data_IF_502063561629
#
_entry.id   IF_502063561629
#
_cell.length_a   1.000
_cell.length_b   1.000
_cell.length_c   1.000
_cell.angle_alpha   90.00
_cell.angle_beta   90.00
_cell.angle_gamma   90.00
#
_symmetry.space_group_name_H-M   'P 1'
#
loop_
_entity.id
_entity.type
_entity.pdbx_description
1 polymer ?
#
# COMPACT_ATOMS: atom_id res chain seq x y z
N UNK A 1 15.61 -6.81 18.54
CA UNK A 1 14.33 -6.78 17.75
C UNK A 1 14.28 -6.22 16.45
N UNK A 2 14.70 -5.36 16.67
CA UNK A 2 14.57 -4.06 16.00
C UNK A 2 15.48 -4.19 14.49
N UNK A 3 16.51 -5.04 14.91
CA UNK A 3 17.56 -5.04 13.99
C UNK A 3 17.35 -6.62 13.09
N UNK A 4 16.60 -7.27 13.65
CA UNK A 4 16.12 -8.92 12.77
C UNK A 4 14.93 -8.03 12.00
N UNK A 5 14.01 -7.47 12.06
CA UNK A 5 12.81 -6.97 11.38
C UNK A 5 13.15 -6.25 10.29
N UNK A 6 14.31 -5.29 10.60
CA UNK A 6 15.09 -4.76 9.77
C UNK A 6 15.77 -5.45 8.46
N UNK A 7 16.65 -6.21 8.61
CA UNK A 7 16.95 -7.41 7.62
C UNK A 7 15.81 -8.65 7.00
N UNK A 8 15.21 -8.79 7.73
CA UNK A 8 13.92 -9.50 7.09
C UNK A 8 13.51 -8.23 6.09
N UNK A 9 12.68 -7.42 6.05
CA UNK A 9 12.10 -5.95 5.62
C UNK A 9 13.34 -6.58 4.13
N UNK A 10 14.94 -6.13 4.43
CA UNK A 10 15.68 -5.76 3.07
C UNK A 10 15.98 -7.31 2.41
N UNK A 11 15.98 -8.22 3.23
CA UNK A 11 15.83 -9.55 2.46
C UNK A 11 14.72 -9.58 1.55
N UNK A 12 13.11 -9.53 1.81
CA UNK A 12 11.83 -9.22 1.21
C UNK A 12 11.65 -8.32 -0.22
N UNK A 13 12.45 -7.16 0.02
CA UNK A 13 12.73 -6.31 -0.62
C UNK A 13 13.49 -6.53 -1.68
N UNK A 14 14.33 -7.17 -2.16
CA UNK A 14 15.88 -7.85 -2.74
C UNK A 14 15.04 -9.00 -3.39
N UNK A 15 14.22 -9.64 -3.02
CA UNK A 15 13.84 -11.12 -3.28
C UNK A 15 12.96 -10.67 -4.49
N UNK A 16 11.97 -9.46 -4.10
CA UNK A 16 11.05 -8.47 -4.70
C UNK A 16 11.73 -8.05 -6.17
N UNK A 17 12.99 -7.36 -5.52
CA UNK A 17 13.34 -7.11 -7.17
C UNK A 17 14.00 -8.05 -8.09
N UNK A 18 14.87 -9.29 -7.36
CA UNK A 18 15.15 -10.19 -8.48
C UNK A 18 14.12 -11.05 -8.79
N UNK A 19 12.89 -10.95 -8.68
CA UNK A 19 11.52 -11.70 -9.04
C UNK A 19 11.26 -10.42 -10.01
N UNK A 20 11.29 -9.15 -9.76
CA UNK A 20 10.92 -8.37 -10.57
C UNK A 20 11.62 -7.87 -12.00
N UNK A 21 13.14 -8.15 -11.83
CA UNK A 21 13.98 -7.94 -12.60
C UNK A 21 14.01 -8.30 -14.09
N UNK A 22 13.77 -10.05 -13.68
CA UNK A 22 13.37 -10.66 -15.06
C UNK A 22 12.58 -10.59 -15.95
N UNK A 23 11.67 -9.72 -15.63
CA UNK A 23 10.28 -9.05 -16.27
C UNK A 23 10.25 -7.54 -16.98
N UNK A 24 11.89 -6.87 -16.18
CA UNK A 24 11.73 -5.59 -16.55
C UNK A 24 12.01 -5.42 -17.74
N UNK A 25 11.81 -4.59 -18.51
CA UNK A 25 12.45 -3.87 -19.78
C UNK A 25 12.30 -2.47 -20.23
N UNK A 26 13.09 -1.51 -21.06
CA UNK A 26 13.02 -0.32 -21.72
C UNK A 26 11.48 0.15 -21.50
N UNK A 27 10.36 -0.08 -21.59
CA UNK A 27 9.39 0.31 -22.13
C UNK A 27 8.17 0.19 -20.92
N UNK A 28 8.80 -0.49 -20.02
CA UNK A 28 8.24 -0.45 -18.58
C UNK A 28 8.23 0.26 -17.76
N UNK A 29 6.78 0.79 -17.45
CA UNK A 29 6.24 1.75 -16.27
C UNK A 29 5.84 0.93 -14.60
N UNK A 30 6.74 1.97 -13.66
CA UNK A 30 6.66 1.33 -12.62
C UNK A 30 6.25 1.76 -11.61
N UNK A 31 5.48 0.97 -11.01
CA UNK A 31 4.78 2.08 -9.74
C UNK A 31 5.39 1.49 -8.02
N UNK A 32 5.37 2.76 -7.55
CA UNK A 32 6.31 2.74 -6.11
C UNK A 32 4.93 3.15 -4.99
N UNK A 33 5.30 1.92 -4.09
CA UNK A 33 4.01 2.22 -3.34
C UNK A 33 5.15 3.10 -1.97
N UNK A 34 4.56 3.15 -0.27
CA UNK A 34 5.10 3.95 0.46
C UNK A 34 5.06 2.93 1.84
N UNK A 35 6.28 3.13 2.39
CA UNK A 35 6.52 2.47 3.88
C UNK A 35 7.80 2.11 4.24
N UNK A 36 8.51 1.21 5.26
CA UNK A 36 9.42 0.72 5.68
C UNK A 36 9.95 -0.38 4.29
N UNK A 37 9.39 -1.07 3.91
CA UNK A 37 9.89 -2.66 3.47
C UNK A 37 9.91 -2.37 1.79
N UNK A 38 9.13 -0.76 1.58
CA UNK A 38 9.05 -0.47 -0.05
C UNK A 38 10.15 0.29 0.32
N UNK A 39 10.61 0.74 0.83
CA UNK A 39 12.01 1.79 0.89
C UNK A 39 13.06 1.14 0.89
N UNK A 40 13.21 -0.18 1.27
CA UNK A 40 14.15 -1.04 1.04
C UNK A 40 14.18 -1.54 -0.69
N UNK A 41 13.10 -1.68 -0.94
CA UNK A 41 13.12 -1.69 -2.36
C UNK A 41 13.00 -0.60 -3.44
N UNK A 42 12.98 0.29 -3.02
CA UNK A 42 13.65 1.69 -3.62
C UNK A 42 15.54 1.52 -3.14
N UNK A 43 16.04 1.26 -2.34
CA UNK A 43 17.30 0.85 -2.20
C UNK A 43 17.63 0.11 -3.19
N UNK A 44 16.96 -1.16 -3.86
CA UNK A 44 17.23 -1.56 -4.47
C UNK A 44 17.62 -1.33 -5.73
N UNK A 45 16.48 -0.23 -6.35
CA UNK A 45 15.81 0.40 -7.34
C UNK A 45 17.24 1.20 -7.66
N UNK A 46 17.68 2.18 -7.05
CA UNK A 46 18.84 3.04 -6.87
C UNK A 46 19.89 2.28 -7.21
N UNK A 47 20.47 0.89 -6.82
CA UNK A 47 21.76 -0.03 -6.61
C UNK A 47 21.71 -0.28 -7.79
N UNK A 48 20.66 -0.64 -8.47
CA UNK A 48 20.60 -1.61 -10.03
C UNK A 48 20.32 -1.02 -11.22
N UNK A 49 19.87 0.71 -10.71
CA UNK A 49 19.09 1.25 -11.90
C UNK A 49 18.68 0.76 -13.27
N UNK A 50 17.62 -0.18 -12.97
CA UNK A 50 17.07 -0.81 -14.40
C UNK A 50 16.49 0.24 -15.34
N UNK A 51 16.89 0.10 -16.74
CA UNK A 51 16.85 0.71 -17.81
C UNK A 51 14.67 0.23 -17.61
N UNK A 52 13.94 1.56 -17.70
CA UNK A 52 12.39 1.29 -17.37
C UNK A 52 12.34 2.78 -17.90
N UNK A 53 10.84 2.93 -18.44
CA UNK A 53 10.21 3.77 -19.22
C UNK A 53 9.93 5.28 -18.03
N UNK A 54 9.33 4.56 -16.91
CA UNK A 54 8.84 5.92 -16.11
C UNK A 54 8.63 5.15 -14.47
N UNK A 55 8.82 5.41 -13.84
CA UNK A 55 8.27 5.67 -12.61
C UNK A 55 6.96 6.37 -11.89
N UNK A 56 6.20 6.14 -11.16
CA UNK A 56 5.04 6.61 -10.73
C UNK A 56 5.08 6.09 -9.14
N UNK A 57 4.84 7.12 -8.27
CA UNK A 57 4.97 7.54 -6.94
C UNK A 57 3.97 7.79 -6.09
N UNK A 58 3.32 6.75 -5.13
CA UNK A 58 1.92 6.53 -4.35
C UNK A 58 2.48 7.97 -3.32
N UNK A 59 3.13 8.69 -2.62
CA UNK A 59 3.32 9.59 -1.67
C UNK A 59 4.81 10.24 -2.01
N UNK A 60 3.92 11.82 -1.68
CA UNK A 60 5.33 12.80 -1.56
C UNK A 60 6.46 11.79 -1.08
N UNK A 61 6.78 11.23 0.08
CA UNK A 61 7.82 11.40 0.46
C UNK A 61 8.75 10.02 -0.07
N UNK A 62 7.93 8.96 -0.87
CA UNK A 62 8.43 8.05 -1.59
C UNK A 62 9.17 8.77 -3.02
N UNK A 63 8.11 9.56 -3.77
CA UNK A 63 8.98 10.28 -4.39
C UNK A 63 10.00 11.44 -4.20
N UNK A 64 10.39 11.83 -2.81
CA UNK A 64 11.31 12.52 -2.34
C UNK A 64 12.63 11.41 -2.77
N UNK A 65 12.53 10.45 -1.43
CA UNK A 65 13.83 9.52 -2.08
C UNK A 65 14.18 9.08 -3.13
N UNK A 66 13.28 9.23 -4.03
CA UNK A 66 13.90 8.71 -5.61
C UNK A 66 14.42 9.64 -6.17
N UNK A 67 13.75 10.69 -6.39
CA UNK A 67 14.24 12.19 -6.81
C UNK A 67 15.78 12.57 -6.02
N UNK A 68 16.05 12.50 -5.15
CA UNK A 68 17.41 13.15 -4.14
C UNK A 68 18.43 11.48 -4.38
N UNK A 69 17.94 10.38 -5.05
CA UNK A 69 18.96 9.56 -5.67
C UNK A 69 19.26 9.41 -7.40
N UNK A 70 18.57 10.82 -7.83
CA UNK A 70 18.49 10.86 -9.46
C UNK A 70 17.52 10.28 -10.19
N UNK A 71 16.54 9.25 -9.48
CA UNK A 71 15.00 8.69 -10.14
C UNK A 71 14.37 10.20 -10.39
N UNK A 72 14.24 10.17 -11.93
CA UNK A 72 12.74 10.91 -12.12
C UNK A 72 11.35 10.21 -11.82
N UNK A 73 10.45 11.15 -11.24
CA UNK A 73 9.18 10.61 -11.16
C UNK A 73 8.17 11.31 -11.83
N UNK A 74 7.33 10.47 -12.53
CA UNK A 74 6.11 10.68 -13.22
C UNK A 74 5.25 11.21 -13.02
N UNK A 75 4.01 11.42 -13.60
CA UNK A 75 2.75 11.81 -13.04
C UNK A 75 1.85 10.82 -13.54
N UNK A 76 1.35 9.87 -13.20
CA UNK A 76 0.08 8.85 -13.69
C UNK A 76 -0.16 8.90 -15.03
N UNK A 77 -1.08 10.28 -14.75
CA UNK A 77 -1.86 11.38 -15.54
C UNK A 77 -0.79 10.94 -17.57
N UNK A 78 0.97 11.14 -17.17
CA UNK A 78 1.48 11.33 -17.98
C UNK A 78 1.99 10.09 -18.84
N UNK A 79 2.17 9.32 -17.75
CA UNK A 79 2.49 7.73 -18.29
C UNK A 79 1.76 6.73 -18.93
N UNK A 80 0.83 6.96 -18.40
CA UNK A 80 0.10 5.54 -18.65
C UNK A 80 -0.40 4.55 -17.45
N UNK A 81 -0.68 3.16 -18.40
CA UNK A 81 -1.00 2.10 -17.07
C UNK A 81 0.53 1.60 -16.50
N UNK A 82 0.83 1.58 -15.11
CA UNK A 82 1.68 0.95 -14.78
C UNK A 82 2.26 -0.52 -14.85
N UNK A 83 3.22 -1.42 -15.33
CA UNK A 83 3.26 -2.81 -15.58
C UNK A 83 2.82 -3.52 -14.21
N UNK A 84 3.50 -3.11 -13.36
CA UNK A 84 4.05 -3.57 -11.92
C UNK A 84 3.71 -2.24 -10.94
N UNK A 85 3.23 -2.52 -9.52
CA UNK A 85 3.05 -1.66 -8.49
C UNK A 85 3.70 -2.36 -7.64
N UNK A 86 4.42 -2.18 -7.20
CA UNK A 86 4.76 -2.94 -5.50
C UNK A 86 5.05 -2.02 -4.41
N UNK A 87 4.17 -2.40 -3.57
CA UNK A 87 3.86 -1.75 -2.26
C UNK A 87 3.86 -2.46 -0.76
N UNK A 88 4.29 -2.33 0.25
CA UNK A 88 3.69 -2.71 1.48
C UNK A 88 2.66 -2.83 1.82
N UNK A 89 2.05 -3.57 3.49
CA UNK A 89 1.08 -3.70 3.66
C UNK A 89 0.85 -3.90 5.00
N UNK A 90 -0.15 -3.51 6.02
CA UNK A 90 -0.43 -3.55 7.12
C UNK A 90 -0.89 -4.49 7.61
N UNK A 91 -2.14 -5.14 7.07
CA UNK A 91 -2.13 -6.62 7.06
C UNK A 91 -2.31 -7.24 6.03
N UNK A 92 -2.26 -8.55 5.75
CA UNK A 92 -2.61 -9.34 4.36
C UNK A 92 -3.46 -10.71 4.85
N UNK A 93 -4.33 -11.26 4.42
CA UNK A 93 -4.87 -12.76 4.15
C UNK A 93 -4.30 -13.68 3.65
N UNK A 94 -4.66 -14.79 3.33
CA UNK A 94 -4.46 -16.19 2.22
C UNK A 94 -5.42 -15.89 1.19
N UNK A 95 -6.29 -14.66 1.21
CA UNK A 95 -6.79 -14.35 -0.12
C UNK A 95 -5.86 -13.36 -0.74
N UNK A 96 -4.95 -12.70 -0.28
CA UNK A 96 -4.37 -11.69 -0.79
C UNK A 96 -5.48 -10.15 -1.01
N UNK A 97 -6.52 -10.67 0.33
CA UNK A 97 -6.96 -9.19 0.88
C UNK A 97 -5.90 -8.52 1.68
N UNK A 98 -6.01 -6.88 1.73
CA UNK A 98 -4.98 -6.14 2.70
C UNK A 98 -5.62 -5.13 3.37
N UNK A 99 -5.17 -4.86 4.61
CA UNK A 99 -5.30 -3.69 5.03
C UNK A 99 -4.00 -2.46 4.73
N UNK A 100 -4.29 -1.45 4.34
CA UNK A 100 -3.11 -0.73 4.25
C UNK A 100 -3.46 1.00 5.05
N UNK A 101 -2.58 1.86 4.74
CA UNK A 101 -2.96 3.33 5.23
C UNK A 101 -2.65 3.62 6.37
N UNK A 102 -1.59 2.84 7.15
CA UNK A 102 -0.43 3.53 8.56
C UNK A 102 -0.07 4.58 8.39
N UNK A 103 1.01 4.61 6.84
CA UNK A 103 1.54 5.96 6.46
C UNK A 103 0.56 7.02 6.06
N UNK A 104 -0.86 6.26 5.56
CA UNK A 104 -1.29 7.60 5.36
C UNK A 104 -1.95 7.81 3.65
N UNK A 105 -0.76 7.08 2.93
CA UNK A 105 -0.48 7.40 1.86
C UNK A 105 -2.21 6.30 0.77
N UNK A 106 -2.60 6.17 1.20
CA UNK A 106 -4.15 4.79 1.29
C UNK A 106 -4.46 5.31 -0.20
N UNK A 107 -4.68 6.63 -0.36
CA UNK A 107 -5.64 6.75 -1.26
C UNK A 107 -4.73 6.60 -2.90
N UNK A 108 -3.61 7.66 -2.75
CA UNK A 108 -2.72 7.13 -3.80
C UNK A 108 -2.49 5.50 -4.13
N UNK A 109 -2.17 5.03 -3.11
CA UNK A 109 -1.64 3.78 -3.36
C UNK A 109 -2.75 3.22 -4.29
N UNK A 110 -4.33 3.15 -3.65
CA UNK A 110 -5.09 2.58 -4.15
C UNK A 110 -5.41 2.91 -5.90
N UNK A 111 -5.43 4.54 -6.17
CA UNK A 111 -4.87 4.63 -7.25
C UNK A 111 -4.28 3.98 -8.25
N UNK A 112 -2.78 4.16 -7.86
CA UNK A 112 -1.62 3.31 -8.60
C UNK A 112 -2.55 1.71 -8.51
N UNK A 113 -2.84 1.21 -7.67
CA UNK A 113 -2.77 -0.37 -7.85
C UNK A 113 -3.70 -0.80 -8.95
N UNK A 114 -4.88 -0.06 -8.59
CA UNK A 114 -6.12 0.21 -9.58
C UNK A 114 -5.62 0.36 -10.81
N UNK A 115 -4.83 1.07 -11.07
CA UNK A 115 -4.25 1.49 -12.79
C UNK A 115 -3.13 0.50 -12.91
N UNK A 116 -2.74 -0.74 -12.29
CA UNK A 116 -1.26 -1.30 -12.66
C UNK A 116 -2.00 -2.73 -13.22
N UNK A 117 -1.15 -3.25 -14.13
CA UNK A 117 -1.65 -4.38 -14.46
C UNK A 117 -1.48 -5.21 -13.55
N UNK A 118 -0.27 -5.32 -12.82
CA UNK A 118 0.18 -6.49 -11.90
C UNK A 118 0.54 -5.65 -10.42
N UNK A 119 -0.35 -6.08 -9.54
CA UNK A 119 0.03 -5.34 -7.99
C UNK A 119 1.16 -6.53 -7.21
N UNK A 120 2.26 -5.97 -6.82
CA UNK A 120 3.09 -7.10 -5.56
C UNK A 120 3.03 -6.42 -4.65
N UNK A 121 2.91 -7.02 -3.32
CA UNK A 121 2.55 -6.96 -2.53
C UNK A 121 4.05 -7.53 -1.49
N UNK A 122 4.95 -6.76 -1.00
CA UNK A 122 6.04 -6.81 0.18
C UNK A 122 5.94 -6.48 1.32
N UNK A 123 6.23 -7.92 2.41
CA UNK A 123 5.63 -7.85 3.81
C UNK A 123 6.59 -8.76 4.45
N UNK A 124 6.93 -8.38 5.68
CA UNK A 124 7.49 -9.71 6.36
C UNK A 124 6.49 -10.21 6.93
N UNK A 125 6.68 -11.77 7.12
CA UNK A 125 5.33 -12.66 7.58
C UNK A 125 4.63 -12.18 9.15
N UNK A 126 5.38 -11.01 9.83
CA UNK A 126 3.97 -9.85 10.92
C UNK A 126 3.08 -9.53 10.66
N UNK A 127 2.58 -9.70 9.38
CA UNK A 127 1.73 -9.05 8.42
C UNK A 127 0.96 -9.52 7.83
N UNK A 128 1.21 -11.14 7.88
CA UNK A 128 -0.24 -12.32 7.78
C UNK A 128 -0.75 -12.47 8.95
N UNK A 129 -2.24 -12.58 7.98
CA UNK A 129 -3.35 -12.51 9.08
C UNK A 129 -4.35 -13.47 8.96
N UNK A 130 -5.19 -14.48 9.27
CA UNK A 130 -6.46 -15.06 9.07
C UNK A 130 -7.40 -14.29 8.36
N UNK A 131 -7.49 -13.21 9.52
CA UNK A 131 -8.69 -12.30 9.23
C UNK A 131 -8.34 -11.39 9.42
N UNK A 132 -8.62 -10.09 8.43
CA UNK A 132 -7.92 -8.77 8.74
C UNK A 132 -8.99 -8.02 9.77
N UNK A 133 -8.39 -7.24 10.21
CA UNK A 133 -9.40 -6.09 11.06
C UNK A 133 -8.45 -6.04 12.15
N UNK A 134 -7.17 -6.68 12.46
CA UNK A 134 -6.43 -6.36 14.19
C UNK A 134 -5.91 -4.94 13.53
N UNK A 135 -5.22 -4.31 12.83
CA UNK A 135 -4.61 -3.62 12.47
C UNK A 135 -5.81 -2.28 12.10
N UNK A 136 -5.99 -0.95 12.54
CA UNK A 136 -7.13 -0.07 12.14
C UNK A 136 -7.45 0.28 10.54
N UNK A 137 -8.41 0.25 9.92
CA UNK A 137 -8.90 0.66 8.93
C UNK A 137 -8.95 1.96 8.95
N UNK A 138 -7.92 2.76 7.97
CA UNK A 138 -7.35 4.16 7.57
C UNK A 138 -8.95 4.27 6.76
N UNK A 139 -9.13 5.68 7.09
CA UNK A 139 -10.11 6.00 5.88
C UNK A 139 -9.87 7.60 5.91
N UNK A 140 -9.56 8.22 4.56
CA UNK A 140 -9.19 9.38 4.07
C UNK A 140 -11.18 9.94 3.73
N UNK A 141 -11.16 10.88 4.33
CA UNK A 141 -12.30 11.64 4.79
C UNK A 141 -11.78 13.34 4.18
N UNK A 142 -12.71 13.79 3.20
CA UNK A 142 -13.03 15.35 3.18
C UNK A 142 -12.78 15.80 4.68
N UNK A 143 -12.47 17.17 5.18
CA UNK A 143 -12.32 17.82 6.32
C UNK A 143 -13.93 17.62 6.84
N UNK A 144 -14.67 18.37 6.35
CA UNK A 144 -15.67 18.79 6.52
C UNK A 144 -16.93 16.94 7.24
N UNK A 145 -16.44 16.23 6.00
CA UNK A 145 -16.89 14.35 6.37
C UNK A 145 -16.35 14.49 8.04
N UNK A 146 -15.43 14.72 8.44
CA UNK A 146 -14.44 13.81 9.38
C UNK A 146 -15.73 13.07 10.64
N UNK A 147 -16.62 13.92 10.85
CA UNK A 147 -17.38 13.65 11.92
C UNK A 147 -18.88 12.85 11.66
N UNK A 148 -19.25 13.33 10.33
CA UNK A 148 -20.62 12.43 9.67
C UNK A 148 -19.53 11.11 9.29
N UNK A 149 -18.81 10.84 8.93
CA UNK A 149 -18.08 9.64 8.51
C UNK A 149 -17.57 8.57 9.95
N UNK A 150 -17.28 9.23 11.10
CA UNK A 150 -17.19 8.78 12.07
C UNK A 150 -18.50 7.94 12.64
N UNK A 151 -19.52 8.62 12.89
CA UNK A 151 -20.50 8.37 13.23
C UNK A 151 -20.97 7.15 12.59
N UNK A 152 -21.03 7.20 11.05
CA UNK A 152 -21.20 6.29 10.35
C UNK A 152 -20.20 4.50 10.92
N UNK A 153 -19.34 5.16 11.18
CA UNK A 153 -18.26 4.17 11.36
C UNK A 153 -18.61 3.26 12.82
N UNK A 154 -19.38 4.09 13.50
CA UNK A 154 -19.91 3.88 14.77
C UNK A 154 -20.86 2.74 14.91
N UNK A 155 -21.64 3.01 13.86
CA UNK A 155 -23.02 2.32 13.52
C UNK A 155 -22.88 1.51 12.78
N UNK A 156 -21.46 0.79 12.02
CA UNK A 156 -21.05 -0.29 11.41
C UNK A 156 -20.57 -1.27 12.74
N UNK A 157 -20.15 -1.07 14.06
CA UNK A 157 -19.50 -1.44 15.28
C UNK A 157 -17.90 -1.20 14.99
N UNK A 158 -17.18 -0.13 14.67
CA UNK A 158 -16.20 0.48 14.86
C UNK A 158 -15.95 1.13 15.93
N UNK A 159 -14.65 1.52 16.29
CA UNK A 159 -14.27 2.49 17.06
C UNK A 159 -13.26 3.65 16.54
N UNK A 160 -14.24 4.52 15.46
CA UNK A 160 -13.45 5.91 14.63
C UNK A 160 -12.18 6.16 16.28
N UNK A 161 -10.94 7.01 15.30
CA UNK A 161 -10.15 7.62 16.10
C UNK A 161 -9.80 8.39 15.25
N UNK A 162 -9.93 9.84 15.23
CA UNK A 162 -8.81 10.98 14.44
C UNK A 162 -7.93 10.90 14.44
N UNK A 163 -7.13 10.56 13.15
CA UNK A 163 -5.45 11.01 13.41
C UNK A 163 -4.99 12.39 13.74
N UNK A 164 -5.17 12.69 14.69
CA UNK A 164 -4.93 14.43 14.98
C UNK A 164 -3.12 14.53 14.39
N UNK A 165 -3.47 15.77 13.98
CA UNK A 165 -1.97 16.34 13.53
C UNK A 165 -1.33 15.94 12.00
N UNK A 166 -2.57 14.97 11.58
CA UNK A 166 -2.10 14.70 10.20
C UNK A 166 -3.00 14.67 8.92
N UNK A 167 -2.29 14.97 8.06
CA UNK A 167 -2.72 15.97 6.90
C UNK A 167 -2.53 14.53 5.54
N UNK A 168 -2.72 14.10 4.92
CA UNK A 168 -2.42 13.57 3.50
C UNK A 168 -1.82 14.19 2.41
N UNK A 169 -1.24 13.28 1.51
CA UNK A 169 -0.67 14.54 0.65
C UNK A 169 -1.72 14.62 -0.39
N UNK A 170 -3.10 14.40 -0.14
CA UNK A 170 -4.08 15.27 -1.02
C UNK A 170 -4.55 16.22 0.04
N UNK A 171 -4.18 16.80 0.93
CA UNK A 171 -5.37 17.81 1.69
C UNK A 171 -5.74 17.60 2.66
N UNK A 172 -6.52 16.42 3.18
CA UNK A 172 -7.55 15.71 3.78
C UNK A 172 -6.85 15.01 5.13
N UNK A 173 -8.42 14.41 5.96
CA UNK A 173 -7.84 14.21 7.37
C UNK A 173 -7.99 12.48 7.12
N UNK A 174 -7.08 12.20 7.97
CA UNK A 174 -7.49 10.60 8.09
C UNK A 174 -8.31 9.93 9.32
N UNK A 175 -9.29 9.18 9.72
CA UNK A 175 -9.82 8.27 10.78
C UNK A 175 -9.57 6.71 10.48
N UNK A 176 -9.08 6.52 11.81
CA UNK A 176 -8.50 5.03 12.05
C UNK A 176 -9.64 4.52 12.90
N UNK A 177 -10.07 3.29 12.35
CA UNK A 177 -11.20 3.12 12.58
C UNK A 177 -10.93 1.06 13.45
N UNK A 178 -10.76 0.93 14.51
CA UNK A 178 -10.51 -0.18 15.22
C UNK A 178 -11.99 -0.96 14.99
N UNK A 179 -11.67 -2.20 15.40
CA UNK A 179 -12.97 -3.15 15.75
C UNK A 179 -13.92 -3.56 14.67
N UNK A 180 -13.90 -3.30 13.60
CA UNK A 180 -14.72 -3.57 12.67
C UNK A 180 -14.64 -5.14 12.03
N UNK A 181 -15.74 -5.85 11.95
CA UNK A 181 -15.75 -7.08 11.76
C UNK A 181 -15.71 -7.41 10.45
N UNK A 182 -14.31 -7.07 9.57
CA UNK A 182 -14.17 -7.45 8.50
C UNK A 182 -14.70 -8.95 7.79
N UNK A 183 -15.92 -9.85 7.96
CA UNK A 183 -16.10 -10.98 7.44
C UNK A 183 -16.09 -11.15 5.99
N UNK A 184 -16.85 -9.99 5.40
CA UNK A 184 -16.61 -9.85 3.89
C UNK A 184 -15.68 -8.38 3.33
N UNK A 185 -14.24 -8.78 3.22
CA UNK A 185 -13.77 -7.25 3.41
C UNK A 185 -13.90 -6.49 1.98
N UNK A 186 -14.76 -6.82 0.98
CA UNK A 186 -14.81 -6.48 -0.08
C UNK A 186 -16.38 -5.64 -0.04
N UNK A 187 -17.26 -6.36 0.97
CA UNK A 187 -18.69 -5.59 0.79
C UNK A 187 -18.47 -4.38 2.08
N UNK A 188 -17.48 -4.39 2.79
CA UNK A 188 -16.97 -3.42 3.63
C UNK A 188 -16.34 -2.38 2.85
N UNK A 189 -15.52 -2.78 1.98
CA UNK A 189 -14.82 -1.67 1.23
C UNK A 189 -15.49 -0.62 0.46
N UNK A 190 -16.35 -1.20 -0.63
CA UNK A 190 -17.71 -0.45 -1.01
C UNK A 190 -18.91 0.03 -0.38
N UNK A 191 -19.20 -0.29 0.79
CA UNK A 191 -19.87 0.43 1.60
C UNK A 191 -19.45 1.50 2.27
N UNK A 192 -17.79 1.36 2.88
CA UNK A 192 -17.23 2.53 2.94
C UNK A 192 -17.18 3.53 1.83
N UNK A 193 -16.77 3.09 1.39
CA UNK A 193 -16.44 4.21 -0.42
C UNK A 193 -17.65 4.69 -0.17
N UNK A 194 -19.10 4.70 -0.69
CA UNK A 194 -19.65 4.93 -0.57
C UNK A 194 -20.65 6.15 0.24
N UNK A 195 -20.28 6.48 1.51
CA UNK A 195 -20.16 7.32 2.41
C UNK A 195 -20.11 8.51 2.03
N UNK A 196 -20.52 9.56 1.70
CA UNK A 196 -20.32 10.81 1.77
C UNK A 196 -19.39 11.44 2.05
N UNK A 197 -18.36 11.91 1.24
CA UNK A 197 -17.57 12.99 2.20
C UNK A 197 -15.87 11.79 2.41
N UNK A 198 -16.09 10.23 2.42
CA UNK A 198 -14.96 9.33 2.04
C UNK A 198 -14.43 9.47 0.46
N UNK A 199 -12.97 9.73 0.60
CA UNK A 199 -12.21 9.51 -0.65
C UNK A 199 -11.62 8.28 -0.54
N UNK A 200 -11.22 7.46 0.08
CA UNK A 200 -11.06 5.81 0.00
C UNK A 200 -10.69 5.35 1.60
N UNK A 201 -10.41 3.94 1.51
CA UNK A 201 -10.54 3.36 2.88
C UNK A 201 -8.96 2.60 2.79
N UNK A 202 -9.16 2.22 3.77
CA UNK A 202 -7.70 1.10 3.63
C UNK A 202 -8.02 -0.43 3.47
N UNK A 203 -8.67 -0.70 2.61
CA UNK A 203 -9.26 -2.30 2.88
C UNK A 203 -9.13 -2.29 1.50
N UNK A 204 -8.37 -3.04 0.72
CA UNK A 204 -7.78 -3.65 -0.40
C UNK A 204 -8.46 -5.33 -0.73
N UNK A 205 -9.72 -5.16 -1.29
CA UNK A 205 -10.31 -6.59 -1.35
C UNK A 205 -10.64 -6.31 -2.65
N UNK A 206 -11.45 -5.10 -3.36
CA UNK A 206 -11.59 -5.02 -4.62
C UNK A 206 -10.19 -5.10 -5.76
N UNK A 207 -9.05 -4.19 -5.37
CA UNK A 207 -7.87 -4.47 -5.74
C UNK A 207 -7.21 -5.37 -4.83
N UNK A 208 -7.14 -6.66 -4.82
CA UNK A 208 -5.83 -6.73 -4.06
C UNK A 208 -4.66 -7.26 -4.74
N UNK A 209 -3.52 -7.64 -3.98
CA UNK A 209 -2.60 -8.26 -4.69
C UNK A 209 -2.52 -9.22 -5.50
N UNK A 210 -1.68 -9.38 -6.62
CA UNK A 210 -1.64 -10.32 -8.25
C UNK A 210 -0.46 -11.30 -7.76
N UNK A 211 0.15 -10.73 -6.62
CA UNK A 211 1.40 -11.71 -5.91
C UNK A 211 2.08 -11.01 -4.44
N UNK A 212 2.86 -12.21 -3.69
CA UNK A 212 3.40 -12.04 -2.62
C UNK A 212 4.46 -12.07 -2.10
N UNK A 213 5.21 -11.32 -2.38
CA UNK A 213 6.75 -11.72 -1.38
C UNK A 213 6.53 -11.38 0.02
N UNK A 214 6.77 -12.56 0.50
CA UNK A 214 6.89 -12.62 2.25
C UNK A 214 8.08 -13.58 2.79
N UNK A 215 8.78 -13.21 3.86
CA UNK A 215 9.47 -14.05 4.50
C UNK A 215 8.52 -15.51 5.37
N UNK A 216 9.61 -16.22 5.12
CA UNK A 216 9.02 -17.83 5.76
C UNK A 216 9.95 -18.30 6.35
N UNK A 217 10.18 -18.18 8.03
CA UNK A 217 10.94 -18.45 8.98
C UNK A 217 12.84 -17.71 8.20
N UNK A 218 12.47 -16.45 8.09
CA UNK A 218 13.17 -15.58 7.75
C UNK A 218 13.91 -15.60 6.37
N UNK A 219 13.39 -16.82 5.36
CA UNK A 219 13.55 -16.78 3.70
C UNK A 219 12.54 -16.49 2.99
N UNK A 220 12.93 -15.20 2.05
CA UNK A 220 11.39 -15.04 1.50
C UNK A 220 11.61 -15.53 0.00
N UNK A 221 10.17 -15.64 0.09
CA UNK A 221 9.50 -17.05 -0.85
C UNK A 221 8.42 -15.62 -1.90
N UNK A 222 8.09 -15.68 -2.77
CA UNK A 222 7.38 -15.40 -3.72
C UNK A 222 5.79 -16.37 -3.86
N UNK A 223 4.92 -15.75 -3.36
CA UNK A 223 3.30 -16.45 -3.67
C UNK A 223 2.35 -15.88 -4.51
N UNK A 224 1.94 -16.77 -5.57
CA UNK A 224 1.38 -15.94 -6.62
C UNK A 224 0.10 -16.64 -6.47
N UNK A 225 -1.24 -15.60 -7.06
CA UNK A 225 -2.45 -16.20 -6.90
C UNK A 225 -3.02 -17.11 -7.97
#
# INVERSE_FOLDING_TARGET
MENSNSETKQAVARKAYEYLATKLHKDCILGIGTGSTTNFFIQELINQKPEIKAIVSSSVASTKLLEEAGLEVSELNDVGSPDFYIDGTDEINDRFEMIKGGGGALTREKIIASASKKFICICDSSKKVKLLGKFPVAIEVIPMARSYVARQMVVKGGTPEYRVGFVSDNGNQIIDVRNLKLNVPYDFENEINNIPGVVANGIFAARKADCLVVDKNGVPEVLEQ
#
